data_IF_477979915071
#
_entry.id   IF_477979915071
#
_cell.length_a   1.000
_cell.length_b   1.000
_cell.length_c   1.000
_cell.angle_alpha   90.00
_cell.angle_beta   90.00
_cell.angle_gamma   90.00
#
_symmetry.space_group_name_H-M   'P 1'
#
loop_
_entity.id
_entity.type
_entity.pdbx_description
1 polymer ?
#
# COMPACT_ATOMS: atom_id res chain seq x y z
N UNK A 1 -12.22 -2.78 -15.42
CA UNK A 1 -10.65 -3.13 -14.59
C UNK A 1 -9.99 -1.95 -14.56
N UNK A 2 -9.68 -1.28 -13.33
CA UNK A 2 -8.81 0.07 -13.93
C UNK A 2 -7.97 -0.58 -14.15
N UNK A 3 -6.56 -0.25 -15.10
CA UNK A 3 -5.53 -0.57 -15.24
C UNK A 3 -4.38 0.08 -14.27
N UNK A 4 -3.80 0.02 -13.05
CA UNK A 4 -2.97 0.65 -12.51
C UNK A 4 -2.17 1.27 -13.47
N UNK A 5 -1.77 1.42 -14.46
CA UNK A 5 -0.82 1.70 -15.47
C UNK A 5 -0.12 3.20 -15.17
N UNK A 6 -1.04 4.13 -14.39
CA UNK A 6 -0.50 5.51 -14.36
C UNK A 6 -0.68 5.53 -12.57
N UNK A 7 -0.65 5.04 -12.34
CA UNK A 7 -0.90 5.83 -10.91
C UNK A 7 0.16 5.95 -10.26
N UNK A 8 1.41 7.23 -9.87
CA UNK A 8 2.12 7.73 -9.07
C UNK A 8 1.72 7.63 -7.84
N UNK A 9 2.61 7.19 -6.96
CA UNK A 9 2.01 7.03 -5.84
C UNK A 9 2.79 8.23 -4.86
N UNK A 10 3.64 8.82 -5.59
CA UNK A 10 4.49 9.80 -4.88
C UNK A 10 3.56 11.30 -5.42
N UNK A 11 2.92 11.27 -6.41
CA UNK A 11 2.23 12.75 -6.25
C UNK A 11 0.95 13.25 -5.36
N UNK A 12 1.17 14.11 -4.55
CA UNK A 12 0.42 14.48 -3.36
C UNK A 12 -1.12 14.85 -3.63
N UNK A 13 -1.34 14.47 -4.42
CA UNK A 13 -2.91 14.35 -4.93
C UNK A 13 -3.26 13.12 -4.40
N UNK A 14 -2.73 11.97 -4.67
CA UNK A 14 -2.40 10.66 -4.51
C UNK A 14 -2.72 10.32 -2.90
N UNK A 15 -1.88 10.77 -2.04
CA UNK A 15 -1.21 10.43 -0.81
C UNK A 15 -2.93 10.33 -0.06
N UNK A 16 -3.73 11.08 -0.09
CA UNK A 16 -5.28 10.50 0.82
C UNK A 16 -6.03 8.91 0.10
N UNK A 17 -5.54 9.00 -0.88
CA UNK A 17 -6.48 8.14 -1.62
C UNK A 17 -5.65 6.33 -1.56
N UNK A 18 -3.96 6.67 -1.27
CA UNK A 18 -3.43 5.68 -0.88
C UNK A 18 -3.76 5.58 0.58
N UNK A 19 -3.71 6.87 1.76
CA UNK A 19 -3.98 6.24 3.09
C UNK A 19 -5.74 5.63 2.89
N UNK A 20 -6.68 5.89 2.07
CA UNK A 20 -7.81 4.88 1.83
C UNK A 20 -7.71 3.63 1.97
N UNK A 21 -7.02 3.35 1.17
CA UNK A 21 -6.29 1.99 0.68
C UNK A 21 -5.87 1.08 1.96
N UNK A 22 -5.00 1.65 2.82
CA UNK A 22 -4.12 1.25 3.60
C UNK A 22 -5.05 1.45 4.98
N UNK A 23 -6.03 1.90 5.38
CA UNK A 23 -6.77 2.53 6.23
C UNK A 23 -7.38 1.03 6.77
N UNK A 24 -8.11 0.22 6.45
CA UNK A 24 -8.42 -1.41 6.74
C UNK A 24 -7.04 -1.91 7.26
N UNK A 25 -6.29 -1.99 7.10
CA UNK A 25 -4.66 -2.69 7.32
C UNK A 25 -4.61 -1.98 8.97
N UNK A 26 -4.28 -0.72 9.01
CA UNK A 26 -3.83 0.34 10.10
C UNK A 26 -5.07 0.69 11.17
N UNK A 27 -6.19 0.37 10.83
CA UNK A 27 -7.46 0.79 11.92
C UNK A 27 -7.13 -1.03 12.61
N UNK A 28 -7.23 -2.21 11.85
CA UNK A 28 -6.84 -3.38 12.41
C UNK A 28 -5.58 -3.93 13.00
N UNK A 29 -4.79 -2.90 12.89
CA UNK A 29 -3.08 -2.98 13.67
C UNK A 29 -3.70 -2.07 15.01
N UNK A 30 -4.04 -1.15 14.83
CA UNK A 30 -4.44 0.22 16.38
C UNK A 30 -4.98 -0.85 17.23
N UNK A 31 -6.18 -1.89 17.22
CA UNK A 31 -6.98 -2.70 17.86
C UNK A 31 -6.22 -2.93 18.73
N UNK A 32 -5.06 -3.64 18.73
CA UNK A 32 -3.86 -4.77 19.53
C UNK A 32 -3.23 -3.65 20.14
N UNK A 33 -3.26 -2.06 19.90
CA UNK A 33 -2.49 -1.29 20.67
C UNK A 33 -3.44 -0.36 22.13
N UNK A 34 -2.53 -0.36 22.71
CA UNK A 34 -3.44 0.72 24.22
C UNK A 34 -4.08 1.71 23.79
N UNK A 35 -5.11 1.99 24.25
CA UNK A 35 -6.06 3.46 23.65
C UNK A 35 -5.59 4.55 23.62
N UNK A 36 -4.91 4.98 24.81
CA UNK A 36 -3.97 5.89 24.87
C UNK A 36 -2.61 6.54 23.73
N UNK A 37 -2.56 5.32 23.19
CA UNK A 37 -1.20 5.29 21.90
C UNK A 37 -1.42 5.13 20.49
N UNK A 38 -3.08 5.15 20.56
CA UNK A 38 -3.36 4.53 19.57
C UNK A 38 -3.48 5.81 18.47
N UNK A 39 -3.59 6.91 18.48
CA UNK A 39 -3.69 8.03 17.59
C UNK A 39 -1.93 8.36 17.42
N UNK A 40 -1.52 8.47 18.24
CA UNK A 40 -0.01 8.86 18.27
C UNK A 40 0.75 7.49 17.18
N UNK A 41 0.57 6.40 17.52
CA UNK A 41 0.74 5.23 16.39
C UNK A 41 -0.19 5.29 15.02
N UNK A 42 -1.27 6.15 14.90
CA UNK A 42 -1.59 5.90 13.61
C UNK A 42 -0.76 6.65 12.83
N UNK A 43 -1.01 8.30 13.28
CA UNK A 43 -0.13 9.36 12.66
C UNK A 43 1.56 8.69 12.65
N UNK A 44 2.15 7.80 13.59
CA UNK A 44 3.33 7.80 13.39
C UNK A 44 3.72 6.87 11.40
N UNK A 45 2.47 5.64 11.77
CA UNK A 45 2.27 4.67 10.66
C UNK A 45 2.17 5.64 9.63
N UNK A 46 1.00 6.75 9.14
CA UNK A 46 0.98 7.68 8.25
C UNK A 46 2.15 8.32 7.61
N UNK A 47 2.93 8.51 8.73
CA UNK A 47 4.14 9.26 8.10
C UNK A 47 5.02 8.39 7.73
N UNK A 48 5.30 7.52 8.25
CA UNK A 48 6.09 6.07 7.57
C UNK A 48 5.98 5.72 5.79
N UNK A 49 4.88 5.74 5.62
CA UNK A 49 4.05 5.17 3.85
C UNK A 49 4.40 6.22 3.80
N UNK A 50 4.34 8.06 3.89
CA UNK A 50 4.44 8.89 3.04
C UNK A 50 6.33 8.78 2.83
N UNK A 51 6.90 8.76 3.81
CA UNK A 51 8.41 8.64 3.75
C UNK A 51 8.85 7.49 2.90
N UNK A 52 7.85 6.69 2.34
CA UNK A 52 8.43 5.44 1.63
C UNK A 52 7.59 5.54 0.26
N UNK A 53 6.96 6.47 0.21
CA UNK A 53 6.09 6.60 -1.29
C UNK A 53 6.55 6.58 -2.14
N UNK A 54 7.87 7.10 -2.63
CA UNK A 54 8.66 7.08 -3.36
C UNK A 54 9.30 5.65 -3.88
N UNK A 55 9.20 4.66 -2.75
CA UNK A 55 9.89 3.42 -2.87
C UNK A 55 8.56 2.63 -3.72
N UNK A 56 7.14 2.91 -3.35
CA UNK A 56 6.20 2.62 -3.88
C UNK A 56 6.12 2.52 -5.96
N UNK A 57 6.69 3.97 -5.67
CA UNK A 57 6.70 4.09 -7.48
C UNK A 57 7.34 3.26 -8.04
N UNK A 58 8.54 2.78 -7.52
CA UNK A 58 9.76 1.82 -8.63
C UNK A 58 9.46 0.11 -8.06
N UNK A 59 8.21 0.08 -7.29
CA UNK A 59 7.01 -1.20 -7.05
C UNK A 59 6.57 -1.49 -8.13
N UNK A 60 6.87 -2.51 -9.02
CA UNK A 60 6.22 -3.69 -10.00
C UNK A 60 5.53 -4.65 -9.41
N UNK A 61 4.22 -5.17 -9.10
CA UNK A 61 3.97 -6.18 -8.68
C UNK A 61 3.61 -6.90 -9.39
N UNK A 62 3.32 -8.37 -9.81
CA UNK A 62 2.96 -9.01 -11.39
C UNK A 62 1.16 -8.39 -10.89
N UNK A 63 0.59 -8.46 -11.63
CA UNK A 63 -1.06 -8.44 -11.62
C UNK A 63 -1.00 -10.00 -11.07
N UNK A 64 -2.45 -10.38 -10.63
CA UNK A 64 -2.99 -11.75 -10.27
C UNK A 64 -2.88 -12.31 -11.64
N UNK A 65 -2.96 -12.15 -12.72
CA UNK A 65 -3.08 -12.96 -14.17
C UNK A 65 -1.75 -13.38 -14.54
N UNK A 66 -0.64 -11.99 -14.53
CA UNK A 66 0.63 -12.39 -14.50
C UNK A 66 1.41 -12.83 -13.80
N UNK A 67 0.82 -13.31 -12.47
CA UNK A 67 1.44 -14.28 -10.96
C UNK A 67 0.94 -15.75 -11.96
N UNK A 68 -0.30 -15.79 -12.19
CA UNK A 68 -0.62 -16.82 -12.59
C UNK A 68 0.15 -17.45 -13.86
N UNK A 69 0.17 -16.55 -15.10
CA UNK A 69 0.99 -17.03 -15.79
C UNK A 69 2.21 -17.20 -15.83
N UNK A 70 2.58 -16.83 -15.01
CA UNK A 70 4.51 -16.87 -14.68
C UNK A 70 4.53 -18.22 -13.93
N UNK A 71 3.68 -18.50 -13.21
CA UNK A 71 3.92 -19.95 -12.43
C UNK A 71 3.36 -21.05 -13.41
N UNK A 72 2.62 -21.19 -14.46
CA UNK A 72 2.58 -21.73 -15.61
C UNK A 72 4.06 -21.77 -16.50
N UNK A 73 4.61 -20.91 -16.71
CA UNK A 73 5.76 -20.61 -17.31
C UNK A 73 6.96 -21.45 -16.64
N UNK A 74 7.46 -21.92 -16.36
CA UNK A 74 8.33 -22.32 -15.83
C UNK A 74 8.46 -24.04 -15.43
N UNK A 75 7.09 -24.44 -15.91
CA UNK A 75 7.03 -25.64 -16.79
C UNK A 75 6.58 -26.01 -18.23
N UNK A 76 7.94 -25.69 -19.06
CA UNK A 76 8.49 -26.53 -20.03
C UNK A 76 9.97 -26.76 -20.80
#
# INVERSE_FOLDING_TARGET
MIVMSNFKFSSDNNFEEILKLFLPKIKKSLRNTPFQEREDLEQEIKLKIYEKIYVFDGFSAPGFFDFIEGINGDKL
#
